data_IF_839847508556
#
_entry.id   IF_839847508556
#
_cell.length_a   1.000
_cell.length_b   1.000
_cell.length_c   1.000
_cell.angle_alpha   90.00
_cell.angle_beta   90.00
_cell.angle_gamma   90.00
#
_symmetry.space_group_name_H-M   'P 1'
#
loop_
_entity.id
_entity.type
_entity.pdbx_description
1 polymer ?
#
# COMPACT_ATOMS: atom_id res chain seq x y z
N UNK A 1 11.61 -13.38 -6.50
CA UNK A 1 11.44 -12.55 -6.74
C UNK A 1 12.07 -11.26 -7.48
N UNK A 2 11.34 -10.50 -8.69
CA UNK A 2 11.75 -9.12 -9.16
C UNK A 2 11.01 -8.16 -8.85
N UNK A 3 10.71 -6.69 -8.15
CA UNK A 3 10.12 -6.03 -7.93
C UNK A 3 10.84 -4.74 -8.93
N UNK A 4 9.47 -4.11 -9.59
CA UNK A 4 9.57 -3.05 -10.17
C UNK A 4 8.84 -1.69 -9.68
N UNK A 5 9.59 -0.44 -10.05
CA UNK A 5 9.13 0.56 -9.10
C UNK A 5 8.70 1.43 -10.00
N UNK A 6 7.75 2.34 -10.14
CA UNK A 6 7.31 3.78 -10.98
C UNK A 6 7.05 4.95 -10.30
N UNK A 7 7.54 6.06 -10.03
CA UNK A 7 6.78 7.03 -9.58
C UNK A 7 5.48 7.41 -10.40
N UNK A 8 4.16 7.81 -10.02
CA UNK A 8 3.02 7.72 -10.69
C UNK A 8 2.48 9.05 -10.70
N UNK A 9 1.89 9.95 -11.49
CA UNK A 9 1.06 10.96 -11.29
C UNK A 9 1.54 12.31 -10.64
N UNK A 10 0.85 13.28 -9.98
CA UNK A 10 1.21 14.18 -9.45
C UNK A 10 2.35 14.27 -8.28
N UNK A 11 1.81 13.63 -7.46
CA UNK A 11 2.05 12.78 -6.30
C UNK A 11 3.55 12.51 -6.00
N UNK A 12 3.48 11.73 -7.21
CA UNK A 12 4.55 10.77 -7.32
C UNK A 12 4.65 9.40 -6.45
N UNK A 13 3.60 8.86 -6.53
CA UNK A 13 3.13 7.99 -5.73
C UNK A 13 3.68 6.41 -6.60
N UNK A 14 4.29 5.33 -5.80
CA UNK A 14 5.20 4.68 -6.28
C UNK A 14 4.28 3.37 -6.56
N UNK A 15 4.33 3.32 -7.68
CA UNK A 15 3.38 1.72 -8.12
C UNK A 15 4.20 0.80 -8.32
N UNK A 16 4.19 -0.48 -7.56
CA UNK A 16 4.95 -1.54 -8.23
C UNK A 16 4.13 -2.76 -8.82
N UNK A 17 5.39 -3.27 -9.46
CA UNK A 17 5.04 -4.89 -10.06
C UNK A 17 6.11 -5.48 -9.37
N UNK A 18 5.13 -6.60 -8.79
CA UNK A 18 5.79 -7.54 -8.14
C UNK A 18 5.77 -8.88 -9.13
N UNK A 19 7.12 -9.29 -9.76
CA UNK A 19 6.87 -10.31 -10.70
C UNK A 19 7.39 -11.96 -10.21
N UNK A 20 7.32 -12.73 -10.17
CA UNK A 20 7.60 -13.75 -10.04
C UNK A 20 7.31 -14.81 -11.83
N UNK A 21 8.11 -15.61 -12.23
CA UNK A 21 7.44 -16.59 -12.94
C UNK A 21 6.89 -16.22 -13.75
N UNK A 22 7.20 -14.51 -14.49
CA UNK A 22 6.15 -14.12 -15.61
C UNK A 22 4.38 -14.15 -15.23
N UNK A 23 4.25 -13.92 -13.48
CA UNK A 23 3.15 -13.59 -12.95
C UNK A 23 3.46 -12.23 -12.40
N UNK A 24 2.54 -11.72 -12.17
CA UNK A 24 2.69 -10.40 -11.57
C UNK A 24 0.90 -10.10 -10.74
N UNK A 25 1.96 -9.50 -9.34
CA UNK A 25 1.00 -8.83 -8.18
C UNK A 25 1.02 -7.46 -8.90
N UNK A 26 0.16 -6.36 -8.95
CA UNK A 26 0.46 -4.60 -8.59
C UNK A 26 0.06 -4.45 -7.06
N UNK A 27 0.68 -3.36 -6.79
CA UNK A 27 1.04 -2.44 -5.78
C UNK A 27 0.48 -0.81 -5.99
N UNK A 28 -0.69 -0.46 -5.88
CA UNK A 28 -1.26 0.38 -5.51
C UNK A 28 -0.80 1.64 -7.17
N UNK A 29 -1.38 1.08 -7.46
CA UNK A 29 -1.91 1.42 -9.54
C UNK A 29 -2.25 2.95 -9.11
N UNK A 30 -1.54 3.74 -8.69
CA UNK A 30 -2.34 5.44 -8.97
C UNK A 30 -2.39 5.89 -9.98
N UNK A 31 -2.25 7.58 -10.26
CA UNK A 31 -2.60 8.08 -11.65
C UNK A 31 -1.29 7.87 -12.36
N UNK A 32 -1.69 7.50 -13.65
CA UNK A 32 -0.81 7.32 -14.39
C UNK A 32 0.09 6.38 -14.45
N UNK A 33 -0.31 4.82 -13.74
CA UNK A 33 0.54 3.85 -13.95
C UNK A 33 -0.14 2.82 -14.93
N UNK A 34 -1.09 3.08 -15.02
CA UNK A 34 -1.75 1.87 -16.16
C UNK A 34 -0.48 1.73 -17.37
N UNK A 35 0.12 2.84 -17.39
CA UNK A 35 1.12 2.35 -19.45
C UNK A 35 2.32 1.94 -18.18
N UNK A 36 2.99 2.03 -17.35
CA UNK A 36 3.68 1.54 -16.72
C UNK A 36 3.56 0.04 -16.52
N UNK A 37 2.24 -0.19 -16.13
CA UNK A 37 1.75 -1.46 -15.84
C UNK A 37 1.27 -2.53 -17.37
N UNK A 38 1.13 -1.69 -18.53
CA UNK A 38 0.65 -2.38 -19.58
C UNK A 38 2.10 -2.52 -20.14
N UNK A 39 3.53 -1.68 -19.93
CA UNK A 39 4.90 -2.05 -20.44
C UNK A 39 5.27 -3.26 -19.94
N UNK A 40 5.15 -3.76 -18.70
CA UNK A 40 5.85 -4.39 -17.47
C UNK A 40 5.12 -5.54 -17.10
N UNK A 41 3.96 -5.77 -17.31
CA UNK A 41 2.84 -6.67 -16.40
C UNK A 41 2.43 -7.44 -17.58
N UNK A 42 2.66 -8.96 -18.19
CA UNK A 42 2.27 -9.69 -18.99
C UNK A 42 1.23 -10.58 -18.09
N UNK A 43 1.21 -10.58 -17.57
CA UNK A 43 -0.15 -11.36 -16.70
C UNK A 43 -0.37 -11.21 -15.24
N UNK A 44 -0.85 -9.92 -14.97
CA UNK A 44 -0.98 -9.84 -13.64
C UNK A 44 -2.12 -10.38 -13.15
N UNK A 45 -2.10 -10.76 -11.83
CA UNK A 45 -3.17 -11.82 -11.22
C UNK A 45 -3.84 -10.89 -10.32
N UNK A 46 -3.35 -9.84 -9.42
CA UNK A 46 -3.85 -8.86 -8.89
C UNK A 46 -3.72 -7.53 -8.92
N UNK A 47 -4.40 -6.86 -8.09
CA UNK A 47 -4.11 -5.44 -7.55
C UNK A 47 -4.42 -5.51 -5.35
N UNK A 48 -3.13 -5.42 -5.19
CA UNK A 48 -3.04 -5.26 -3.72
C UNK A 48 -3.11 -3.61 -3.27
N UNK A 49 -3.98 -2.85 -2.92
CA UNK A 49 -4.07 -1.34 -2.32
C UNK A 49 -3.51 -1.34 -0.59
N UNK A 50 -3.00 -0.86 -0.14
CA UNK A 50 -2.36 -0.25 0.65
C UNK A 50 -3.10 0.67 1.76
N UNK A 51 -3.46 1.17 0.57
CA UNK A 51 -5.21 2.15 1.43
C UNK A 51 -6.19 3.19 0.18
N UNK A 52 -6.70 3.76 0.51
CA UNK A 52 -7.65 3.85 -0.25
C UNK A 52 -7.36 5.55 -0.66
N UNK A 53 -6.42 6.43 -0.56
CA UNK A 53 -6.45 7.71 -1.37
C UNK A 53 -6.16 7.66 -2.68
N UNK A 54 -7.06 8.56 -3.67
CA UNK A 54 -7.37 8.61 -4.66
C UNK A 54 -5.89 8.44 -5.29
N UNK A 55 -4.66 9.05 -5.16
CA UNK A 55 -3.54 8.48 -5.66
C UNK A 55 -2.56 7.38 -5.96
N UNK A 56 -2.95 6.79 -5.05
CA UNK A 56 -2.73 4.92 -4.50
C UNK A 56 -3.69 4.02 -5.46
N UNK A 57 -5.16 4.66 -5.88
CA UNK A 57 -6.12 4.01 -6.05
C UNK A 57 -7.02 4.20 -8.06
N UNK A 58 -6.13 5.14 -8.24
CA UNK A 58 -6.63 6.41 -9.41
C UNK A 58 -6.73 5.04 -10.62
N UNK A 59 -6.04 4.25 -11.05
CA UNK A 59 -5.86 3.26 -12.29
C UNK A 59 -6.22 2.07 -11.56
N UNK A 60 -7.03 2.06 -10.64
CA UNK A 60 -7.48 0.48 -9.97
C UNK A 60 -9.01 0.31 -11.19
N UNK A 61 -9.65 0.94 -11.68
CA UNK A 61 -10.87 0.47 -12.31
C UNK A 61 -10.11 0.39 -13.43
N UNK A 62 -9.40 0.80 -14.40
CA UNK A 62 -8.81 0.77 -15.81
C UNK A 62 -8.31 -0.57 -15.67
N UNK A 63 -7.09 -0.79 -14.79
CA UNK A 63 -6.19 -2.23 -14.66
C UNK A 63 -6.97 -3.38 -14.17
N UNK A 64 -8.00 -3.36 -13.64
CA UNK A 64 -9.00 -4.07 -13.24
C UNK A 64 -9.60 -4.51 -14.20
N UNK A 65 -10.36 -3.57 -14.98
CA UNK A 65 -11.62 -4.03 -16.06
C UNK A 65 -9.80 -4.64 -17.34
N UNK A 66 -9.14 -4.29 -17.83
CA UNK A 66 -8.10 -4.99 -19.05
C UNK A 66 -7.58 -5.93 -18.86
N UNK A 67 -7.02 -6.59 -17.16
CA UNK A 67 -6.65 -7.89 -17.50
C UNK A 67 -7.58 -8.61 -16.39
N UNK A 68 -8.94 -7.98 -16.15
CA UNK A 68 -9.92 -9.09 -15.52
C UNK A 68 -9.64 -10.10 -14.04
N UNK A 69 -8.75 -8.88 -12.98
CA UNK A 69 -8.07 -9.21 -11.94
C UNK A 69 -8.77 -8.69 -10.77
N UNK A 70 -9.04 -9.59 -9.80
CA UNK A 70 -9.86 -9.16 -8.19
C UNK A 70 -8.60 -7.90 -7.87
N UNK A 71 -9.28 -6.82 -6.86
CA UNK A 71 -8.68 -5.82 -6.18
C UNK A 71 -8.67 -6.18 -4.72
N UNK A 72 -7.85 -5.65 -3.86
CA UNK A 72 -7.66 -6.49 -1.85
C UNK A 72 -7.55 -5.01 -1.61
N UNK A 73 -8.28 -4.58 -0.27
CA UNK A 73 -8.17 -3.65 0.32
C UNK A 73 -8.58 -3.69 1.84
N UNK A 74 -8.30 -2.74 2.53
CA UNK A 74 -8.58 -2.97 3.72
C UNK A 74 -10.03 -2.29 3.80
N UNK A 75 -10.66 -2.99 4.20
CA UNK A 75 -12.28 -3.08 4.55
C UNK A 75 -12.87 -1.45 4.41
N UNK A 76 -12.54 -0.87 6.09
CA UNK A 76 -12.25 0.10 6.34
C UNK A 76 -11.99 1.31 5.30
N UNK A 77 -11.08 1.14 4.30
CA UNK A 77 -10.98 2.05 3.13
C UNK A 77 -11.75 1.92 1.61
N UNK A 78 -12.63 0.65 1.55
CA UNK A 78 -12.93 0.32 0.70
C UNK A 78 -14.34 1.13 0.37
N UNK A 79 -14.82 2.32 1.03
CA UNK A 79 -15.16 3.76 0.51
C UNK A 79 -15.08 4.19 -0.33
N UNK A 80 -13.17 4.84 0.08
CA UNK A 80 -12.55 5.45 -0.88
C UNK A 80 -12.19 5.33 -2.43
N UNK A 81 -12.69 3.83 -2.78
CA UNK A 81 -12.72 3.37 -4.29
C UNK A 81 -14.05 3.79 -4.68
N UNK A 82 -14.48 5.25 -4.24
CA UNK A 82 -15.86 5.79 -4.97
C UNK A 82 -15.98 6.91 -4.58
N UNK A 83 -14.58 7.79 -4.72
CA UNK A 83 -14.21 9.05 -5.01
C UNK A 83 -15.37 9.92 -4.11
N UNK A 84 -15.07 9.74 -2.65
CA UNK A 84 -15.69 10.47 -1.94
C UNK A 84 -15.34 11.67 -2.13
N UNK A 85 -14.31 11.95 -2.22
CA UNK A 85 -13.47 13.75 -2.25
C UNK A 85 -13.78 14.40 -3.69
N UNK A 86 -14.22 13.90 -4.59
CA UNK A 86 -14.91 14.37 -5.79
C UNK A 86 -13.40 14.78 -6.55
N UNK A 87 -12.32 13.73 -6.98
CA UNK A 87 -11.10 13.92 -6.89
C UNK A 87 -11.02 13.70 -9.27
N UNK A 88 -12.12 12.65 -8.96
CA UNK A 88 -12.28 12.46 -10.57
C UNK A 88 -11.83 11.55 -11.07
N UNK A 89 -11.42 10.50 -10.25
CA UNK A 89 -11.33 9.46 -10.71
C UNK A 89 -12.80 7.93 -11.09
N UNK A 90 -12.45 6.76 -12.16
CA UNK A 90 -13.29 5.75 -12.49
C UNK A 90 -13.25 4.97 -11.12
N UNK A 91 -14.77 5.05 -10.80
CA UNK A 91 -14.92 3.62 -9.52
C UNK A 91 -14.85 2.31 -9.36
N UNK A 92 -14.08 1.98 -8.48
CA UNK A 92 -13.61 0.78 -8.72
C UNK A 92 -14.17 0.21 -7.28
N UNK A 93 -14.50 -1.65 -7.50
CA UNK A 93 -15.05 -2.15 -6.63
C UNK A 93 -14.19 -2.63 -5.78
N UNK A 94 -13.63 -3.45 -4.55
CA UNK A 94 -12.58 -4.61 -4.10
C UNK A 94 -13.83 -5.78 -4.19
N UNK A 95 -13.15 -6.98 -4.60
CA UNK A 95 -13.11 -8.37 -5.23
C UNK A 95 -13.22 -8.81 -3.66
N UNK A 96 -11.81 -8.31 -2.59
CA UNK A 96 -11.50 -8.88 -1.45
C UNK A 96 -11.52 -8.03 -0.67
N UNK A 97 -12.44 -7.83 0.65
CA UNK A 97 -12.36 -7.30 1.67
C UNK A 97 -11.72 -7.51 2.72
N UNK A 98 -10.21 -7.12 3.29
CA UNK A 98 -8.75 -7.47 4.21
C UNK A 98 -10.09 -7.26 5.79
N UNK A 99 -10.02 -7.96 6.04
CA UNK A 99 -10.69 -8.41 7.46
C UNK A 99 -9.92 -8.40 8.62
N UNK A 100 -8.95 -9.08 8.65
CA UNK A 100 -8.03 -9.43 9.20
C UNK A 100 -6.22 -9.69 8.94
N UNK A 101 -5.37 -10.05 9.92
CA UNK A 101 -4.02 -10.38 9.67
C UNK A 101 -3.58 -11.52 8.56
N UNK A 102 -4.57 -11.77 8.14
CA UNK A 102 -4.66 -13.51 7.87
C UNK A 102 -3.39 -13.90 6.87
N UNK A 103 -2.68 -14.20 6.52
CA UNK A 103 -2.20 -14.84 4.74
C UNK A 103 -3.12 -15.28 3.73
N UNK A 104 -2.89 -14.38 2.92
CA UNK A 104 -3.28 -15.04 1.55
C UNK A 104 -2.33 -14.98 0.57
N UNK A 105 -3.08 -16.24 -0.60
CA UNK A 105 -2.10 -16.89 -1.78
C UNK A 105 -3.04 -16.84 -2.94
N UNK A 106 -2.10 -16.04 -3.95
CA UNK A 106 -2.47 -16.25 -5.29
C UNK A 106 -1.80 -16.70 -5.65
N UNK A 107 -1.66 -17.85 -6.64
CA UNK A 107 -1.02 -19.00 -7.41
C UNK A 107 0.21 -18.65 -6.32
N UNK A 108 1.73 -18.87 -6.96
CA UNK A 108 3.01 -18.80 -6.19
C UNK A 108 3.00 -17.24 -5.15
N UNK A 109 2.23 -16.46 -5.43
CA UNK A 109 2.50 -15.63 -4.31
C UNK A 109 1.86 -15.69 -3.18
N UNK A 110 2.47 -15.51 -1.84
CA UNK A 110 1.76 -15.44 -0.49
C UNK A 110 2.18 -13.97 0.21
N UNK A 111 1.07 -13.49 0.66
CA UNK A 111 1.36 -11.87 1.08
C UNK A 111 0.32 -11.79 2.50
N UNK A 112 0.29 -10.80 3.28
CA UNK A 112 -0.17 -10.29 4.24
C UNK A 112 -0.21 -8.89 4.52
N UNK A 113 -1.62 -8.58 4.88
CA UNK A 113 -1.81 -7.13 4.95
C UNK A 113 -1.69 -7.23 6.59
N UNK A 114 -0.82 -6.49 7.05
CA UNK A 114 -0.70 -5.82 8.68
C UNK A 114 -1.81 -4.50 8.91
N UNK A 115 -2.50 -4.46 9.68
CA UNK A 115 -3.17 -2.98 9.73
C UNK A 115 -2.65 -1.92 10.40
N UNK A 116 -2.51 -0.68 10.41
CA UNK A 116 -1.81 0.36 10.67
C UNK A 116 -2.49 1.33 10.37
N UNK A 117 -3.60 1.90 10.76
CA UNK A 117 -4.57 3.03 10.75
C UNK A 117 -4.04 4.16 11.29
N UNK A 118 -4.60 5.04 11.19
CA UNK A 118 -4.00 6.28 11.58
C UNK A 118 -3.98 7.56 10.34
N UNK A 119 -3.47 7.21 9.07
CA UNK A 119 -3.34 7.94 7.34
C UNK A 119 -4.68 7.39 7.34
N UNK A 120 -5.06 6.54 6.97
CA UNK A 120 -6.36 6.35 6.89
C UNK A 120 -6.81 5.40 7.55
N UNK A 121 -8.24 5.07 7.92
CA UNK A 121 -8.87 3.97 8.64
C UNK A 121 -8.73 2.40 8.20
N UNK A 122 -7.59 2.05 6.91
CA UNK A 122 -7.71 0.49 6.69
C UNK A 122 -6.06 0.51 5.97
N UNK A 123 -5.32 1.86 6.41
CA UNK A 123 -4.23 1.21 5.86
C UNK A 123 -3.21 0.49 6.33
N UNK A 124 -2.74 -0.06 5.45
CA UNK A 124 -1.74 -1.28 5.32
C UNK A 124 -0.48 -1.19 5.21
N UNK A 125 0.19 -2.32 6.14
CA UNK A 125 1.77 -2.11 4.81
C UNK A 125 1.34 -3.90 4.79
N UNK A 126 2.05 -4.03 3.47
CA UNK A 126 1.93 -5.48 2.77
C UNK A 126 3.12 -5.88 2.62
N UNK A 127 3.55 -7.48 3.53
CA UNK A 127 4.43 -8.50 3.52
C UNK A 127 4.12 -8.98 2.96
N UNK A 128 5.08 -9.62 1.48
CA UNK A 128 5.53 -10.87 0.86
C UNK A 128 6.08 -11.95 1.67
N UNK A 129 5.32 -13.11 1.98
CA UNK A 129 5.73 -13.71 2.84
C UNK A 129 6.83 -15.20 2.58
N UNK A 130 7.98 -15.06 2.94
CA UNK A 130 9.20 -15.50 2.68
C UNK A 130 10.02 -14.47 1.52
N UNK A 131 9.93 -13.47 1.47
CA UNK A 131 10.71 -12.46 0.31
C UNK A 131 11.29 -11.51 1.70
N UNK A 132 11.57 -11.07 2.54
CA UNK A 132 11.36 -9.75 3.64
C UNK A 132 11.46 -8.55 3.50
N UNK A 133 10.56 -8.27 2.02
CA UNK A 133 9.48 -7.39 2.01
C UNK A 133 7.98 -6.81 2.46
N UNK A 134 8.43 -5.44 2.72
CA UNK A 134 6.94 -4.98 3.22
C UNK A 134 6.95 -3.61 2.48
N UNK A 135 5.69 -3.55 1.74
CA UNK A 135 5.03 -2.36 1.15
C UNK A 135 4.27 -1.43 2.49
N UNK A 136 5.24 -0.38 2.51
CA UNK A 136 4.37 0.37 3.89
C UNK A 136 3.53 1.38 3.69
N UNK A 137 2.76 1.50 2.01
CA UNK A 137 1.64 2.72 1.95
C UNK A 137 2.62 3.73 2.85
N UNK A 138 1.34 4.49 3.00
CA UNK A 138 1.82 6.02 3.69
C UNK A 138 1.65 5.94 5.34
N UNK A 139 2.04 5.14 5.37
CA UNK A 139 2.60 4.92 7.01
C UNK A 139 3.67 5.36 7.05
N UNK A 140 4.85 4.33 6.56
CA UNK A 140 6.63 4.68 7.33
C UNK A 140 7.05 5.37 5.74
N UNK A 141 8.01 5.87 5.54
CA UNK A 141 8.41 6.49 4.92
C UNK A 141 10.12 6.53 5.20
N UNK A 142 10.92 6.79 4.57
CA UNK A 142 12.22 7.02 4.46
C UNK A 142 12.05 8.22 5.28
N UNK A 143 12.78 8.22 6.41
CA UNK A 143 12.84 9.06 7.58
C UNK A 143 11.64 10.27 8.17
N UNK A 144 10.48 9.59 7.00
CA UNK A 144 9.17 10.22 7.79
C UNK A 144 7.75 8.74 8.07
N UNK A 145 7.03 9.54 8.35
CA UNK A 145 5.85 8.85 8.48
C UNK A 145 4.50 9.57 7.64
N UNK A 146 3.70 8.88 7.57
CA UNK A 146 1.94 9.66 7.05
C UNK A 146 1.42 11.05 7.99
N UNK A 147 1.12 11.27 7.09
CA UNK A 147 0.25 12.48 7.63
C UNK A 147 -1.07 12.00 8.33
N UNK A 148 -1.37 12.50 9.53
CA UNK A 148 -2.30 11.95 10.49
C UNK A 148 -3.61 13.30 10.65
N UNK A 149 -3.76 14.07 9.87
CA UNK A 149 -4.23 15.25 9.67
C UNK A 149 -5.11 15.75 8.41
N UNK A 150 -5.38 14.14 7.91
CA UNK A 150 -6.52 14.74 6.64
C UNK A 150 -7.47 14.15 6.90
N UNK A 151 -8.80 14.21 6.04
CA UNK A 151 -10.39 14.02 6.66
C UNK A 151 -9.83 12.38 6.61
N UNK A 152 -10.68 11.66 7.81
CA UNK A 152 -10.87 10.49 8.07
C UNK A 152 -9.04 9.72 8.42
N UNK A 153 -8.12 10.57 8.92
CA UNK A 153 -7.37 10.61 9.46
C UNK A 153 -7.42 9.91 11.28
N UNK A 154 -6.44 9.32 12.05
CA UNK A 154 -6.15 9.54 13.55
C UNK A 154 -5.25 9.71 14.27
N UNK A 155 -5.23 10.58 14.43
CA UNK A 155 -3.78 10.59 15.74
C UNK A 155 -3.71 10.01 16.34
N UNK A 156 -4.38 9.40 17.20
CA UNK A 156 -4.23 8.33 18.34
C UNK A 156 -4.43 7.00 17.51
N UNK A 157 -5.00 6.77 16.25
CA UNK A 157 -4.81 5.65 15.89
C UNK A 157 -3.16 5.60 15.08
N UNK A 158 -2.54 6.54 14.46
CA UNK A 158 -1.48 6.96 14.51
C UNK A 158 -0.23 6.70 15.27
N UNK A 159 -0.57 7.41 16.65
CA UNK A 159 0.40 6.70 17.60
C UNK A 159 0.34 5.31 18.30
N UNK A 160 -1.09 4.74 18.10
CA UNK A 160 -0.93 3.01 18.36
C UNK A 160 -0.02 2.24 17.64
N UNK A 161 -0.42 3.09 15.77
CA UNK A 161 0.30 2.17 14.94
C UNK A 161 1.43 1.94 15.02
N UNK A 162 2.34 3.42 15.24
CA UNK A 162 3.82 3.48 15.62
C UNK A 162 4.34 2.89 16.89
N UNK A 163 3.44 2.54 17.81
CA UNK A 163 3.92 1.65 18.88
C UNK A 163 3.94 0.38 19.07
N UNK A 164 2.55 0.10 17.97
CA UNK A 164 2.95 -1.81 17.16
C UNK A 164 4.25 -1.72 16.56
N UNK A 165 4.16 -0.82 16.17
CA UNK A 165 5.48 -1.46 14.59
C UNK A 165 6.98 -1.08 15.36
N UNK A 166 6.95 -1.00 16.61
CA UNK A 166 8.11 -1.17 17.35
C UNK A 166 8.17 -2.37 17.66
N UNK A 167 7.20 -2.94 17.75
CA UNK A 167 7.66 -4.75 18.57
C UNK A 167 7.67 -5.48 17.29
N UNK A 168 8.36 -5.11 15.92
CA UNK A 168 8.26 -5.88 15.09
C UNK A 168 10.47 -6.53 15.09
N UNK A 169 10.57 -7.51 15.18
CA UNK A 169 11.80 -7.77 15.65
C UNK A 169 12.47 -8.07 14.03
N UNK A 170 12.05 -8.75 13.31
CA UNK A 170 12.50 -8.64 12.22
C UNK A 170 13.09 -7.82 11.31
N UNK A 171 13.84 -7.58 10.27
CA UNK A 171 14.53 -6.08 9.27
C UNK A 171 13.39 -6.73 8.26
N UNK A 172 12.68 -5.58 7.47
CA UNK A 172 12.12 -5.76 6.21
C UNK A 172 12.55 -4.69 5.19
N UNK A 173 13.09 -4.82 4.11
CA UNK A 173 13.15 -3.89 3.01
C UNK A 173 11.90 -3.54 2.90
N UNK A 174 11.97 -1.90 3.44
CA UNK A 174 10.90 -1.27 3.12
C UNK A 174 10.19 -0.22 2.04
N UNK A 175 9.52 -0.56 1.04
CA UNK A 175 9.14 -0.22 0.04
C UNK A 175 7.93 0.71 0.14
N UNK A 176 7.89 2.48 0.43
CA UNK A 176 6.89 3.34 0.28
C UNK A 176 5.77 3.68 -0.06
N UNK A 177 5.22 3.79 0.31
CA UNK A 177 3.65 4.62 -1.09
C UNK A 177 4.92 5.90 -1.85
N UNK A 178 5.75 7.07 -1.09
CA UNK A 178 6.21 7.86 -2.17
C UNK A 178 7.73 7.87 -1.53
N UNK A 179 8.45 8.49 -2.65
CA UNK A 179 9.68 8.38 -2.45
C UNK A 179 10.94 7.47 -2.49
N UNK A 180 12.17 7.55 -1.05
CA UNK A 180 13.30 6.48 -1.70
C UNK A 180 12.93 5.13 -0.34
N UNK A 181 13.54 4.05 -0.73
CA UNK A 181 13.15 2.68 0.35
C UNK A 181 13.74 2.91 1.52
N UNK A 182 13.92 2.33 2.31
CA UNK A 182 14.51 2.26 3.31
C UNK A 182 14.95 0.75 4.16
N UNK A 183 14.71 0.52 5.25
CA UNK A 183 14.61 -0.67 6.13
C UNK A 183 13.49 -0.40 7.25
N UNK A 184 13.23 -1.51 7.13
CA UNK A 184 11.86 -1.35 8.86
C UNK A 184 13.10 -0.87 10.20
N UNK A 185 13.89 -1.46 10.43
CA UNK A 185 15.06 -1.03 11.45
C UNK A 185 15.66 0.04 11.62
N UNK A 186 15.80 0.65 10.21
CA UNK A 186 15.91 2.08 10.23
C UNK A 186 15.26 3.27 10.26
N UNK A 187 13.93 3.15 9.70
CA UNK A 187 12.55 3.89 10.46
C UNK A 187 12.14 3.46 11.73
N UNK A 188 12.23 2.58 12.58
CA UNK A 188 11.80 1.88 13.73
C UNK A 188 12.93 3.00 14.85
N UNK A 189 14.25 3.74 14.26
CA UNK A 189 15.25 4.52 15.38
C UNK A 189 14.60 5.91 15.04
N UNK A 190 13.64 6.35 14.17
CA UNK A 190 13.25 7.46 14.00
C UNK A 190 11.45 8.05 14.68
N UNK A 191 11.40 6.68 15.22
CA UNK A 191 9.81 6.65 15.79
C UNK A 191 9.71 7.08 16.95
N UNK A 192 10.40 6.95 17.95
CA UNK A 192 10.66 7.73 19.33
C UNK A 192 10.56 9.10 19.32
N UNK A 193 11.19 10.01 18.21
CA UNK A 193 11.17 11.45 18.19
C UNK A 193 10.04 11.61 17.47
N UNK A 194 9.33 11.26 16.36
CA UNK A 194 7.94 10.71 16.17
C UNK A 194 6.93 11.21 16.99
N UNK A 195 6.70 10.00 17.56
CA UNK A 195 6.06 9.92 19.43
C UNK A 195 6.17 11.26 20.44
N UNK A 196 6.85 11.96 19.84
CA UNK A 196 6.59 13.55 20.73
C UNK A 196 5.16 14.78 20.14
N UNK A 197 5.14 14.02 19.25
CA UNK A 197 4.32 15.39 18.54
C UNK A 197 2.95 14.74 18.52
N UNK A 198 2.39 13.97 19.09
CA UNK A 198 1.50 12.88 19.27
C UNK A 198 0.90 13.16 21.02
N UNK A 199 0.12 13.87 21.61
CA UNK A 199 0.45 14.68 22.83
C UNK A 199 -1.56 14.11 22.92
#
# INVERSE_FOLDING_TARGET
>A
MRILKQPCGMYETNCYIIDHNNKQIIIDPGENAYEFIKENASKPLAILNTHGHYDHVYDNAKVKKVYEISLFIHKDDAFMLKDPFNYGFEHSNADVLIESENEFSIDEFKFKFHHFPGHTPGCCMIEFVGEDVLFSGDFLFYRSIGRWDFPYSDATKMKESLLKVLAYEKDFRLLPGHGEESTLKEEQKAIPAWLRYFH
#
